data_IF_792984649791
#
_entry.id   IF_792984649791
#
_cell.length_a   1.000
_cell.length_b   1.000
_cell.length_c   1.000
_cell.angle_alpha   90.00
_cell.angle_beta   90.00
_cell.angle_gamma   90.00
#
_symmetry.space_group_name_H-M   'P 1'
#
loop_
_entity.id
_entity.type
_entity.pdbx_description
1 polymer ?
#
# COMPACT_ATOMS: atom_id res chain seq x y z
N UNK A 1 19.62 9.47 14.21
CA UNK A 1 19.87 9.13 15.27
C UNK A 1 18.37 7.60 15.16
N UNK A 2 18.73 6.29 14.68
CA UNK A 2 18.24 5.61 14.39
C UNK A 2 17.39 4.75 15.37
N UNK A 3 16.26 4.85 15.83
CA UNK A 3 15.22 4.04 16.84
C UNK A 3 15.25 2.96 15.99
N UNK A 4 15.78 1.96 16.30
CA UNK A 4 15.35 0.53 15.90
C UNK A 4 14.22 -0.06 16.87
N UNK A 5 12.62 -0.26 15.62
CA UNK A 5 11.91 -0.66 17.40
C UNK A 5 12.22 -1.54 17.94
N UNK A 6 11.56 -1.62 19.10
CA UNK A 6 11.97 -2.54 20.39
C UNK A 6 11.25 -3.90 19.90
N UNK A 7 10.31 -4.05 18.92
CA UNK A 7 9.89 -5.24 19.17
C UNK A 7 10.41 -6.53 18.23
N UNK A 8 11.91 -6.61 17.69
CA UNK A 8 12.50 -6.84 16.15
C UNK A 8 12.98 -7.71 17.60
N UNK A 9 13.40 -7.73 18.68
CA UNK A 9 14.23 -8.49 19.71
C UNK A 9 13.45 -9.62 20.21
N UNK A 10 12.42 -9.16 20.36
CA UNK A 10 11.36 -9.71 21.43
C UNK A 10 11.08 -11.35 20.14
N UNK A 11 10.46 -10.56 18.98
CA UNK A 11 10.09 -11.19 18.26
C UNK A 11 10.92 -12.51 17.60
N UNK A 12 12.14 -11.87 17.43
CA UNK A 12 13.45 -12.89 17.19
C UNK A 12 13.66 -14.08 18.18
N UNK A 13 12.96 -13.71 19.54
CA UNK A 13 13.41 -14.63 20.74
C UNK A 13 12.52 -15.84 21.04
N UNK A 14 11.05 -15.18 20.66
CA UNK A 14 10.13 -16.38 20.20
C UNK A 14 10.03 -17.09 19.68
N UNK A 15 10.62 -16.74 18.23
CA UNK A 15 10.98 -17.72 17.41
C UNK A 15 11.89 -18.41 18.02
N UNK A 16 12.97 -17.97 18.43
CA UNK A 16 14.04 -19.00 18.58
C UNK A 16 13.38 -20.28 19.95
N UNK A 17 12.67 -19.71 20.58
CA UNK A 17 11.85 -19.90 22.00
C UNK A 17 11.52 -21.52 21.15
N UNK A 18 10.82 -21.30 19.92
CA UNK A 18 9.40 -21.98 19.32
C UNK A 18 9.95 -23.18 18.25
N UNK A 19 11.54 -22.73 17.82
CA UNK A 19 12.41 -23.99 17.06
C UNK A 19 12.99 -24.81 17.87
N UNK A 20 13.14 -24.32 19.11
CA UNK A 20 13.83 -25.00 20.42
C UNK A 20 12.86 -25.98 20.79
N UNK A 21 11.63 -25.73 20.88
CA UNK A 21 10.52 -26.46 21.60
C UNK A 21 10.13 -27.24 20.53
N UNK A 22 9.94 -26.89 19.02
CA UNK A 22 10.09 -27.99 18.01
C UNK A 22 10.57 -28.75 17.79
N UNK A 23 12.07 -28.93 17.69
CA UNK A 23 13.21 -29.62 17.97
C UNK A 23 12.88 -30.51 18.97
N UNK A 24 12.95 -30.21 20.07
CA UNK A 24 12.41 -31.30 21.52
C UNK A 24 11.33 -32.10 21.39
N UNK A 25 9.84 -31.30 20.75
CA UNK A 25 8.90 -32.28 20.77
C UNK A 25 9.27 -33.24 19.53
N UNK A 26 9.29 -33.05 18.81
CA UNK A 26 10.00 -34.11 17.96
C UNK A 26 11.01 -35.34 18.28
N UNK A 27 12.01 -34.96 18.78
CA UNK A 27 12.94 -35.72 19.86
C UNK A 27 12.40 -36.51 20.63
N UNK A 28 11.78 -36.20 21.67
CA UNK A 28 11.17 -36.84 22.59
C UNK A 28 9.30 -37.36 21.94
N UNK A 29 8.81 -36.97 21.11
CA UNK A 29 7.79 -38.45 20.47
C UNK A 29 8.28 -39.46 19.56
N UNK A 30 9.71 -39.19 19.53
CA UNK A 30 9.94 -40.74 19.10
C UNK A 30 10.24 -40.91 17.35
N UNK A 31 9.87 -40.41 17.17
CA UNK A 31 9.70 -40.30 15.11
C UNK A 31 10.42 -41.18 14.83
N UNK A 32 10.08 -42.28 14.16
CA UNK A 32 11.19 -43.50 13.78
C UNK A 32 12.81 -44.00 14.12
N UNK A 33 12.92 -45.25 14.52
CA UNK A 33 13.95 -46.13 14.25
C UNK A 33 15.37 -45.68 13.27
N UNK A 34 14.84 -44.99 12.38
CA UNK A 34 15.79 -44.79 11.42
C UNK A 34 16.11 -42.69 11.11
N UNK A 35 17.27 -42.61 11.83
CA UNK A 35 17.88 -41.09 11.39
C UNK A 35 17.37 -40.35 10.23
N UNK A 36 17.98 -40.99 8.76
CA UNK A 36 17.49 -40.42 8.14
C UNK A 36 15.91 -39.50 8.07
N UNK A 37 15.10 -40.21 8.27
CA UNK A 37 13.42 -40.11 8.37
C UNK A 37 13.28 -38.93 8.86
N UNK A 38 13.86 -39.06 10.42
CA UNK A 38 13.50 -38.18 11.40
C UNK A 38 14.22 -36.45 11.43
N UNK A 39 15.46 -36.70 10.42
CA UNK A 39 16.49 -35.26 9.72
C UNK A 39 15.26 -35.00 8.83
N UNK A 40 14.57 -35.96 7.65
CA UNK A 40 14.12 -35.22 6.31
C UNK A 40 12.35 -34.14 7.15
N UNK A 41 11.81 -34.73 8.45
CA UNK A 41 10.34 -34.41 8.74
C UNK A 41 10.87 -33.29 9.51
N UNK A 42 12.40 -33.24 10.32
CA UNK A 42 12.26 -32.18 10.83
C UNK A 42 12.95 -31.19 10.07
N UNK A 43 13.39 -31.02 9.31
CA UNK A 43 13.93 -30.13 8.11
C UNK A 43 13.05 -29.51 7.22
N UNK A 44 11.43 -30.29 7.15
CA UNK A 44 10.36 -29.76 6.55
C UNK A 44 9.50 -29.29 7.80
N UNK A 45 9.66 -29.43 9.01
CA UNK A 45 8.88 -28.71 9.88
C UNK A 45 9.50 -27.43 10.44
N UNK A 46 10.72 -27.10 10.56
CA UNK A 46 11.49 -26.03 10.41
C UNK A 46 11.51 -25.12 9.34
N UNK A 47 11.02 -25.94 8.29
CA UNK A 47 10.89 -24.50 6.58
C UNK A 47 9.46 -24.36 7.07
N UNK A 48 8.35 -24.63 7.72
CA UNK A 48 7.23 -24.57 7.45
C UNK A 48 6.81 -23.25 9.00
N UNK A 49 7.54 -23.58 9.57
CA UNK A 49 7.65 -22.68 11.03
C UNK A 49 8.49 -21.68 10.39
N UNK A 50 9.78 -21.57 9.43
CA UNK A 50 10.20 -20.29 9.08
C UNK A 50 9.30 -19.61 8.21
N UNK A 51 8.75 -20.07 7.37
CA UNK A 51 7.56 -19.27 6.40
C UNK A 51 6.33 -18.75 7.48
N UNK A 52 5.93 -19.39 7.98
CA UNK A 52 4.78 -18.98 9.17
C UNK A 52 5.21 -17.70 9.55
N UNK A 53 6.66 -17.93 10.32
CA UNK A 53 7.05 -16.57 11.12
C UNK A 53 7.57 -15.41 10.38
N UNK A 54 8.64 -16.02 8.66
CA UNK A 54 8.33 -14.96 7.72
C UNK A 54 7.30 -14.12 7.60
N UNK A 55 6.05 -14.69 7.41
CA UNK A 55 4.82 -14.10 6.92
C UNK A 55 4.57 -13.03 8.25
N UNK A 56 3.92 -14.03 9.62
CA UNK A 56 4.01 -13.03 10.49
C UNK A 56 4.65 -11.53 10.84
N UNK A 57 6.01 -11.55 10.05
CA UNK A 57 6.63 -10.56 10.14
C UNK A 57 6.89 -9.61 9.12
N UNK A 58 6.41 -10.21 8.46
CA UNK A 58 5.62 -9.46 6.70
C UNK A 58 4.31 -8.36 7.50
N UNK A 59 3.32 -9.14 7.87
CA UNK A 59 2.14 -8.96 8.47
C UNK A 59 2.83 -7.87 8.98
N UNK A 60 3.38 -7.66 10.40
CA UNK A 60 3.22 -6.82 11.14
C UNK A 60 3.92 -5.67 10.84
N UNK A 61 4.59 -6.15 9.91
CA UNK A 61 5.50 -4.67 8.97
C UNK A 61 4.67 -3.65 8.06
N UNK A 62 3.98 -4.61 7.31
CA UNK A 62 2.80 -4.11 6.67
C UNK A 62 1.68 -3.24 7.23
N UNK A 63 1.35 -3.99 8.47
CA UNK A 63 -0.11 -3.22 9.33
C UNK A 63 0.34 -2.11 9.92
N UNK A 64 1.64 -1.73 9.83
CA UNK A 64 1.87 -0.19 10.05
C UNK A 64 1.87 0.92 9.22
N UNK A 65 1.81 0.33 7.91
CA UNK A 65 1.38 1.54 6.82
C UNK A 65 0.04 1.25 6.04
N UNK A 66 -1.07 0.56 6.18
CA UNK A 66 -2.09 0.45 5.93
C UNK A 66 -3.29 0.75 6.29
N UNK A 67 -4.17 1.72 6.20
CA UNK A 67 -5.43 1.65 7.42
C UNK A 67 -5.94 1.05 6.80
N UNK A 68 -6.36 -0.66 7.20
CA UNK A 68 -7.40 -1.41 6.57
C UNK A 68 -6.79 -2.90 6.08
N UNK A 69 -7.04 -4.07 6.70
CA UNK A 69 -6.19 -5.28 6.71
C UNK A 69 -6.58 -5.31 4.92
N UNK A 70 -5.82 -5.39 4.36
CA UNK A 70 -5.82 -5.47 2.86
C UNK A 70 -6.40 -7.37 2.86
N UNK A 71 -7.40 -7.82 2.01
CA UNK A 71 -7.82 -8.88 1.62
C UNK A 71 -6.84 -10.04 1.11
N UNK A 72 -5.98 -9.78 0.89
CA UNK A 72 -4.77 -10.34 0.23
C UNK A 72 -4.04 -10.98 1.75
N UNK A 73 -4.08 -10.33 3.08
CA UNK A 73 -3.27 -10.67 4.04
C UNK A 73 -4.16 -11.54 4.88
N UNK A 74 -5.34 -11.79 4.81
CA UNK A 74 -5.70 -12.88 5.41
C UNK A 74 -6.10 -14.29 4.79
N UNK A 75 -5.81 -13.89 2.90
CA UNK A 75 -5.84 -14.91 2.15
C UNK A 75 -4.49 -15.74 2.23
N UNK A 76 -3.17 -15.13 2.41
CA UNK A 76 -2.11 -15.62 2.93
C UNK A 76 -1.74 -16.25 4.07
N UNK A 77 -2.48 -16.03 5.11
CA UNK A 77 -2.57 -16.60 6.22
C UNK A 77 -3.67 -18.09 6.47
N UNK A 78 -4.22 -17.75 5.59
CA UNK A 78 -5.33 -19.17 5.61
C UNK A 78 -4.13 -20.17 4.87
N UNK A 79 -3.52 -20.01 3.64
CA UNK A 79 -3.11 -21.14 3.01
C UNK A 79 -1.52 -21.11 4.00
N UNK A 80 -0.65 -20.20 4.74
CA UNK A 80 0.43 -20.67 5.56
C UNK A 80 -0.73 -22.06 6.68
N UNK A 81 -1.69 -21.31 7.47
CA UNK A 81 -1.69 -22.70 8.43
C UNK A 81 -2.32 -23.76 7.45
N UNK A 82 -2.96 -23.71 6.38
CA UNK A 82 -3.36 -24.66 5.45
C UNK A 82 -2.19 -25.60 5.16
N UNK A 83 -0.78 -25.31 4.77
CA UNK A 83 0.44 -25.51 4.54
C UNK A 83 0.85 -26.22 5.73
N UNK A 84 0.79 -25.58 7.08
CA UNK A 84 1.11 -25.81 7.95
C UNK A 84 0.75 -27.16 8.42
N UNK A 85 -0.54 -26.89 8.45
CA UNK A 85 -1.98 -28.27 8.68
C UNK A 85 -1.28 -29.89 8.02
N UNK A 86 -1.42 -29.31 7.01
CA UNK A 86 -0.62 -30.52 5.91
C UNK A 86 0.74 -31.04 6.04
N UNK A 87 1.52 -30.33 6.36
CA UNK A 87 2.81 -30.91 6.88
C UNK A 87 2.72 -31.54 8.10
N UNK A 88 2.18 -31.15 9.22
CA UNK A 88 2.03 -32.10 10.41
C UNK A 88 1.05 -33.08 9.97
N UNK A 89 0.35 -33.39 9.17
CA UNK A 89 -0.85 -34.35 8.90
C UNK A 89 0.05 -35.17 7.95
N UNK A 90 0.74 -34.46 7.06
CA UNK A 90 1.71 -35.72 6.12
C UNK A 90 3.14 -36.29 6.83
N UNK A 91 3.37 -35.80 8.05
CA UNK A 91 4.33 -36.12 8.92
C UNK A 91 3.81 -37.30 9.87
N UNK A 92 2.39 -37.01 10.20
CA UNK A 92 1.96 -38.07 10.96
C UNK A 92 1.57 -39.15 10.35
N UNK A 93 0.73 -38.89 9.15
CA UNK A 93 0.11 -39.98 8.47
C UNK A 93 1.39 -40.78 7.65
N UNK A 94 2.09 -40.44 7.11
CA UNK A 94 3.18 -40.91 6.18
C UNK A 94 4.21 -42.14 7.78
N UNK A 95 4.83 -41.24 8.24
CA UNK A 95 5.39 -42.03 9.41
C UNK A 95 4.85 -43.23 9.87
N UNK A 96 3.41 -42.50 10.66
CA UNK A 96 2.77 -43.60 11.32
C UNK A 96 1.91 -45.00 10.55
N UNK A 97 1.59 -44.74 9.12
CA UNK A 97 0.85 -45.39 8.39
C UNK A 97 1.30 -46.08 7.26
N UNK A 98 2.31 -45.62 6.72
CA UNK A 98 3.14 -45.99 5.31
C UNK A 98 3.99 -47.06 5.14
N UNK A 99 5.03 -46.64 6.07
CA UNK A 99 6.41 -46.97 6.34
C UNK A 99 6.94 -47.01 4.74
N UNK A 100 7.11 -45.88 4.51
CA UNK A 100 7.17 -45.65 2.52
C UNK A 100 9.28 -45.85 2.92
N UNK A 101 10.23 -45.57 2.11
CA UNK A 101 11.41 -45.72 1.49
C UNK A 101 11.39 -43.88 1.80
N UNK A 102 12.65 -43.58 2.74
CA UNK A 102 13.34 -42.20 2.89
C UNK A 102 12.88 -41.73 1.73
N UNK A 103 13.13 -42.01 0.78
CA UNK A 103 13.32 -41.10 -0.84
C UNK A 103 11.64 -40.73 -1.27
N UNK A 104 10.71 -41.37 -1.14
CA UNK A 104 9.60 -41.32 -1.38
C UNK A 104 9.02 -40.30 -0.21
N UNK A 105 9.38 -40.67 0.89
CA UNK A 105 8.89 -39.22 2.29
C UNK A 105 9.23 -38.14 1.78
N UNK A 106 10.74 -38.08 1.26
CA UNK A 106 11.12 -36.83 0.94
C UNK A 106 10.53 -35.81 -0.69
N UNK A 107 10.23 -37.00 -1.62
CA UNK A 107 9.12 -36.28 -2.84
C UNK A 107 8.44 -35.84 -2.42
N UNK A 108 7.68 -36.51 -1.32
CA UNK A 108 6.01 -35.65 -1.14
C UNK A 108 6.16 -34.33 -0.21
N UNK A 109 7.22 -34.62 0.34
CA UNK A 109 7.24 -33.27 1.69
C UNK A 109 7.76 -31.62 0.29
N UNK A 110 8.79 -32.40 -0.55
CA UNK A 110 8.92 -31.20 -1.78
C UNK A 110 8.02 -30.97 -2.41
N UNK A 111 7.11 -31.78 -3.27
CA UNK A 111 6.40 -31.51 -3.79
C UNK A 111 5.01 -30.53 -2.65
N UNK A 112 4.70 -30.97 -1.83
CA UNK A 112 3.76 -30.38 -0.85
C UNK A 112 4.32 -28.71 -0.34
N UNK A 113 5.47 -28.65 -0.45
CA UNK A 113 6.40 -27.51 -0.35
C UNK A 113 6.23 -26.59 -1.49
N UNK A 114 6.73 -27.72 -2.96
CA UNK A 114 6.11 -26.26 -4.24
C UNK A 114 5.01 -25.68 -4.22
N UNK A 115 4.05 -26.65 -4.51
CA UNK A 115 2.41 -26.59 -4.42
C UNK A 115 2.05 -25.28 -3.46
N UNK A 116 2.16 -25.08 -1.99
CA UNK A 116 2.21 -24.14 -0.91
C UNK A 116 3.57 -22.99 -1.68
N UNK A 117 4.49 -23.01 -2.03
CA UNK A 117 5.40 -22.03 -2.42
C UNK A 117 4.27 -21.27 -3.90
N UNK A 118 3.74 -22.19 -4.80
CA UNK A 118 3.16 -21.84 -5.85
C UNK A 118 2.28 -20.94 -5.52
N UNK A 119 1.32 -21.90 -4.65
CA UNK A 119 0.06 -20.51 -4.31
C UNK A 119 0.22 -19.48 -3.69
N UNK A 120 1.74 -19.48 -2.92
CA UNK A 120 2.00 -18.02 -2.24
C UNK A 120 2.48 -16.95 -3.08
N UNK A 121 3.02 -17.75 -4.09
CA UNK A 121 3.38 -16.48 -5.42
C UNK A 121 2.56 -15.99 -5.86
N UNK A 122 1.66 -16.80 -6.38
CA UNK A 122 0.41 -16.50 -7.00
C UNK A 122 -0.66 -15.42 -6.43
N UNK A 123 -0.89 -15.53 -5.16
CA UNK A 123 -1.35 -14.54 -4.37
C UNK A 123 -0.68 -13.27 -4.18
N UNK A 124 0.43 -13.66 -4.00
CA UNK A 124 2.07 -12.48 -3.69
C UNK A 124 1.70 -11.60 -5.01
N UNK A 125 1.64 -12.51 -6.21
CA UNK A 125 1.14 -11.43 -7.51
C UNK A 125 0.25 -10.68 -7.79
N UNK A 126 -1.09 -11.66 -7.63
CA UNK A 126 -2.34 -10.76 -7.73
C UNK A 126 -2.51 -9.52 -6.67
N UNK A 127 -2.03 -9.91 -5.32
CA UNK A 127 -2.12 -9.00 -4.42
C UNK A 127 -1.27 -7.46 -4.56
N UNK A 128 0.12 -7.81 -5.30
CA UNK A 128 0.01 -6.25 -5.64
C UNK A 128 0.20 -6.13 -6.87
N UNK A 129 -0.74 -6.64 -7.66
CA UNK A 129 -1.55 -6.00 -8.65
C UNK A 129 -2.73 -5.31 -8.23
N UNK A 130 -3.79 -6.45 -7.43
CA UNK A 130 -5.12 -5.34 -6.81
C UNK A 130 -4.16 -4.46 -5.94
N UNK A 131 -3.66 -4.41 -4.95
CA UNK A 131 -3.07 -3.03 -3.93
C UNK A 131 -2.57 -2.14 -4.93
N UNK A 132 -1.72 -1.96 -5.91
CA UNK A 132 -1.41 -1.23 -6.69
C UNK A 132 -2.74 -0.33 -7.33
N UNK A 133 -3.75 -1.11 -7.48
CA UNK A 133 -5.26 -0.39 -7.64
C UNK A 133 -5.56 0.30 -6.97
N UNK A 134 -5.63 -0.22 -5.76
CA UNK A 134 -6.69 0.12 -4.90
C UNK A 134 -6.25 1.10 -3.99
N UNK A 135 -4.60 1.76 -3.97
CA UNK A 135 -3.33 3.26 -3.77
C UNK A 135 -3.82 3.74 -4.63
N UNK A 136 -4.00 3.45 -6.22
CA UNK A 136 -4.58 4.52 -7.17
C UNK A 136 -6.01 5.40 -6.78
N UNK A 137 -6.58 4.32 -6.52
CA UNK A 137 -8.12 4.93 -6.12
C UNK A 137 -8.45 5.66 -4.53
N UNK A 138 -7.29 5.32 -3.92
CA UNK A 138 -7.41 5.81 -2.91
C UNK A 138 -6.96 7.13 -2.54
N UNK A 139 -5.84 7.04 -3.44
CA UNK A 139 -5.25 8.78 -3.99
C UNK A 139 -5.50 9.56 -5.32
N UNK A 140 -6.76 9.00 -5.65
CA UNK A 140 -7.91 9.80 -6.54
C UNK A 140 -8.71 10.61 -5.49
N UNK A 141 -9.20 10.01 -4.68
CA UNK A 141 -10.01 11.07 -3.47
C UNK A 141 -9.26 11.90 -2.72
N UNK A 142 -7.78 11.81 -2.52
CA UNK A 142 -7.10 12.67 -1.38
C UNK A 142 -6.59 14.09 -2.53
N UNK A 143 -6.74 13.96 -3.81
CA UNK A 143 -6.09 14.83 -4.76
C UNK A 143 -7.17 16.10 -4.76
N UNK A 144 -8.12 15.74 -4.97
CA UNK A 144 -9.45 17.11 -5.18
C UNK A 144 -9.15 17.65 -3.42
N UNK A 145 -8.56 17.14 -2.58
CA UNK A 145 -8.65 17.71 -1.02
C UNK A 145 -7.34 18.19 -1.26
N UNK A 146 -6.62 18.02 -1.40
CA UNK A 146 -5.02 18.46 -1.77
C UNK A 146 -5.07 19.61 -2.60
N UNK A 147 -5.57 19.80 -4.04
CA UNK A 147 -6.11 21.04 -4.68
C UNK A 147 -6.64 21.69 -4.10
N UNK A 148 -8.04 21.57 -3.19
CA UNK A 148 -8.73 22.36 -2.59
C UNK A 148 -7.70 22.88 -1.22
N UNK A 149 -7.18 22.33 -1.00
CA UNK A 149 -6.48 23.01 0.28
C UNK A 149 -5.13 24.20 0.02
N UNK A 150 -4.66 23.02 -1.16
CA UNK A 150 -3.35 24.30 -1.83
C UNK A 150 -4.49 25.47 -2.25
N UNK A 151 -5.32 25.84 -2.61
CA UNK A 151 -6.15 27.15 -3.67
C UNK A 151 -6.64 27.71 -2.01
N UNK A 152 -7.27 27.04 -1.24
CA UNK A 152 -7.18 28.07 0.24
C UNK A 152 -5.52 28.73 0.56
N UNK A 153 -4.63 27.52 0.73
CA UNK A 153 -3.43 28.74 0.96
C UNK A 153 -2.82 29.55 -0.04
N UNK A 154 -2.84 29.54 -1.24
CA UNK A 154 -2.58 30.41 -2.45
C UNK A 154 -3.46 31.76 -1.98
N UNK A 155 -4.97 31.38 -1.50
CA UNK A 155 -5.99 32.62 -1.35
C UNK A 155 -5.44 33.61 0.00
N UNK A 156 -4.76 32.91 0.77
CA UNK A 156 -4.28 33.62 2.30
C UNK A 156 -2.90 34.48 2.00
N UNK A 157 -2.67 33.51 1.14
CA UNK A 157 -1.59 34.31 0.74
C UNK A 157 -1.32 35.61 0.35
N UNK A 158 -2.10 35.95 -1.21
CA UNK A 158 -3.36 36.20 -2.01
C UNK A 158 -3.63 37.58 -0.87
N UNK A 159 -3.97 37.47 0.39
CA UNK A 159 -5.11 38.11 1.13
C UNK A 159 -4.07 39.17 2.23
N UNK A 160 -2.37 38.59 2.36
CA UNK A 160 -1.38 38.81 2.99
C UNK A 160 -0.80 39.94 2.18
N UNK A 161 -1.25 40.34 0.94
CA UNK A 161 -0.25 40.88 0.12
C UNK A 161 -1.19 42.69 0.41
N UNK A 162 -0.48 43.80 0.42
CA UNK A 162 -0.89 45.06 0.57
C UNK A 162 -1.07 45.81 -0.10
N UNK A 163 -2.36 45.64 -1.14
CA UNK A 163 -2.17 46.48 -2.42
C UNK A 163 -3.82 46.28 -3.02
N UNK A 164 -3.88 47.69 -3.21
CA UNK A 164 -5.16 47.91 -3.81
C UNK A 164 -5.64 46.75 -4.71
N UNK A 165 -5.65 45.90 -5.30
CA UNK A 165 -5.79 45.04 -6.17
C UNK A 165 -6.17 43.81 -5.31
N UNK A 166 -5.74 43.63 -4.42
CA UNK A 166 -5.50 42.47 -3.71
C UNK A 166 -6.96 41.62 -3.31
N UNK A 167 -8.25 42.45 -2.93
CA UNK A 167 -9.40 41.87 -2.91
C UNK A 167 -9.72 41.61 -4.00
N UNK A 168 -9.14 41.89 -5.46
CA UNK A 168 -9.94 41.83 -6.78
C UNK A 168 -8.69 40.04 -6.65
N UNK A 169 -7.66 39.89 -6.97
CA UNK A 169 -6.90 38.94 -6.44
C UNK A 169 -7.61 37.37 -5.96
N UNK A 170 -7.94 38.00 -4.36
CA UNK A 170 -8.64 36.81 -3.39
C UNK A 170 -9.92 36.64 -3.59
N UNK A 171 -11.46 37.90 -4.35
CA UNK A 171 -12.26 37.18 -5.30
C UNK A 171 -11.86 35.92 -6.18
N UNK A 172 -11.19 36.34 -7.06
CA UNK A 172 -10.91 35.60 -8.42
C UNK A 172 -10.32 33.57 -7.96
N UNK A 173 -9.59 34.06 -6.70
CA UNK A 173 -8.61 32.53 -6.24
C UNK A 173 -10.13 31.71 -5.82
N UNK A 174 -11.24 33.02 -4.97
CA UNK A 174 -11.98 32.48 -4.25
C UNK A 174 -13.07 31.73 -5.20
N UNK A 175 -13.01 32.59 -6.40
CA UNK A 175 -13.89 31.22 -7.72
C UNK A 175 -14.02 30.51 -8.00
N UNK A 176 -12.70 29.83 -8.18
CA UNK A 176 -12.10 28.80 -7.88
C UNK A 176 -12.20 27.94 -6.94
N UNK A 177 -11.93 28.00 -6.07
CA UNK A 177 -11.96 27.43 -4.71
C UNK A 177 -13.47 26.85 -4.78
N UNK A 178 -14.70 27.75 -4.93
CA UNK A 178 -15.95 27.88 -5.15
C UNK A 178 -16.05 26.18 -5.93
N UNK A 179 -16.09 26.45 -7.39
CA UNK A 179 -16.08 25.47 -8.18
C UNK A 179 -15.33 24.15 -7.95
N UNK A 180 -14.02 24.14 -7.48
CA UNK A 180 -14.02 23.05 -6.77
C UNK A 180 -14.73 22.10 -5.47
N UNK A 181 -15.61 22.89 -4.73
CA UNK A 181 -16.25 22.64 -3.57
C UNK A 181 -17.53 22.36 -4.22
N UNK A 182 -17.88 22.99 -5.06
CA UNK A 182 -19.37 22.14 -5.63
C UNK A 182 -19.34 21.39 -6.51
N UNK A 183 -17.69 20.77 -6.85
CA UNK A 183 -17.40 19.52 -7.74
C UNK A 183 -17.49 17.84 -7.27
N UNK A 184 -17.65 16.53 -7.68
CA UNK A 184 -17.68 16.20 -7.52
C UNK A 184 -16.47 15.05 -6.54
N UNK A 185 -16.07 14.84 -5.66
CA UNK A 185 -15.05 13.54 -4.68
C UNK A 185 -14.53 12.71 -5.10
N UNK A 186 -15.77 12.30 -5.82
CA UNK A 186 -14.91 10.90 -6.42
C UNK A 186 -14.04 11.03 -7.74
N UNK A 187 -12.89 10.63 -7.81
CA UNK A 187 -12.07 10.40 -8.72
C UNK A 187 -11.70 9.15 -9.87
N UNK A 188 -11.62 8.99 -10.73
CA UNK A 188 -11.39 7.55 -11.36
C UNK A 188 -10.15 7.22 -11.91
N UNK A 189 -9.55 6.36 -12.07
CA UNK A 189 -8.50 6.07 -12.70
C UNK A 189 -8.30 6.73 -14.36
N UNK A 190 -9.56 6.85 -14.86
CA UNK A 190 -9.76 7.41 -16.69
C UNK A 190 -9.49 8.74 -16.49
N UNK A 191 -9.36 9.77 -15.21
CA UNK A 191 -9.08 11.23 -15.07
C UNK A 191 -7.49 11.00 -14.51
N UNK A 192 -7.29 10.63 -14.37
CA UNK A 192 -5.74 10.94 -13.86
C UNK A 192 -4.78 11.79 -14.62
N UNK A 193 -4.72 11.33 -15.76
CA UNK A 193 -4.43 12.62 -16.35
C UNK A 193 -4.94 14.12 -16.19
N UNK A 194 -6.31 14.01 -16.62
CA UNK A 194 -6.93 15.69 -15.79
C UNK A 194 -6.61 15.94 -14.68
N UNK A 195 -6.65 15.53 -13.58
CA UNK A 195 -6.24 15.34 -11.84
C UNK A 195 -4.82 16.01 -12.19
N UNK A 196 -3.98 15.26 -12.80
CA UNK A 196 -2.39 15.90 -12.94
C UNK A 196 -2.58 17.07 -13.47
N UNK A 197 -2.94 17.65 -14.30
CA UNK A 197 -3.06 18.74 -14.98
C UNK A 197 -3.65 19.88 -14.72
N UNK A 198 -4.80 19.56 -13.91
CA UNK A 198 -5.10 20.25 -12.78
C UNK A 198 -4.07 20.58 -11.69
N UNK A 199 -3.48 19.78 -11.30
CA UNK A 199 -2.61 19.82 -10.26
C UNK A 199 -1.34 20.72 -10.80
N UNK A 200 -0.75 20.72 -11.57
CA UNK A 200 0.23 21.36 -12.23
C UNK A 200 -0.17 22.91 -12.69
N UNK A 201 -1.83 23.15 -13.05
CA UNK A 201 -2.18 24.44 -13.16
C UNK A 201 -1.96 25.49 -11.60
N UNK A 202 -2.68 24.65 -10.61
CA UNK A 202 -2.59 25.01 -9.34
C UNK A 202 -1.33 25.33 -8.75
N UNK A 203 -0.29 24.41 -9.00
CA UNK A 203 1.11 24.95 -8.86
C UNK A 203 1.65 26.23 -9.58
N UNK A 204 1.24 26.56 -10.79
CA UNK A 204 1.66 27.42 -11.63
C UNK A 204 0.60 28.88 -10.95
N UNK A 205 -0.37 28.47 -10.41
CA UNK A 205 -1.05 29.76 -10.05
C UNK A 205 -0.42 30.24 -8.65
N UNK A 206 -0.13 28.97 -7.78
CA UNK A 206 0.69 29.65 -6.70
C UNK A 206 2.06 30.21 -7.10
N UNK A 207 2.91 29.98 -8.12
CA UNK A 207 3.97 30.61 -8.27
C UNK A 207 3.54 31.98 -9.14
N UNK A 208 2.95 32.26 -9.24
CA UNK A 208 2.29 33.00 -10.22
C UNK A 208 1.94 34.19 -9.09
N UNK A 209 1.10 34.05 -7.96
CA UNK A 209 0.97 34.58 -6.41
C UNK A 209 1.99 35.00 -5.66
N UNK A 210 2.90 33.63 -5.39
CA UNK A 210 4.06 34.22 -4.94
C UNK A 210 5.36 35.40 -5.62
N UNK A 211 5.13 35.35 -7.09
CA UNK A 211 6.12 36.30 -7.94
C UNK A 211 5.71 37.45 -7.61
N UNK A 212 4.42 37.51 -7.38
CA UNK A 212 3.32 38.89 -6.89
C UNK A 212 4.01 39.47 -5.91
N UNK A 213 3.94 38.37 -4.84
CA UNK A 213 3.70 38.54 -3.53
C UNK A 213 5.34 39.43 -3.00
N UNK A 214 6.22 38.85 -4.03
CA UNK A 214 7.68 39.32 -3.87
C UNK A 214 8.19 39.98 -4.66
N UNK A 215 7.50 40.52 -5.59
CA UNK A 215 7.98 41.75 -6.38
C UNK A 215 7.37 42.89 -6.31
N UNK A 216 6.30 42.58 -5.29
CA UNK A 216 5.74 43.97 -4.53
C UNK A 216 4.54 45.19 -5.40
N UNK A 217 4.71 45.17 -6.64
CA UNK A 217 4.69 45.91 -7.50
C UNK A 217 3.74 44.67 -8.60
N UNK A 218 2.65 45.03 -9.01
CA UNK A 218 2.37 44.10 -10.03
C UNK A 218 3.03 44.89 -11.63
N UNK A 219 3.35 43.57 -12.23
CA UNK A 219 3.96 43.97 -13.56
C UNK A 219 3.15 44.04 -14.52
N UNK A 220 3.01 44.66 -15.43
CA UNK A 220 2.06 45.27 -16.42
C UNK A 220 1.62 43.80 -17.29
N UNK A 221 0.45 43.52 -17.20
CA UNK A 221 -0.46 42.34 -17.85
C UNK A 221 -0.55 41.21 -16.57
N UNK A 222 -0.29 41.48 -15.26
CA UNK A 222 -0.69 40.16 -14.36
C UNK A 222 -1.79 39.91 -14.07
N UNK A 223 -2.86 40.71 -13.92
CA UNK A 223 -4.18 40.32 -14.77
C UNK A 223 -4.97 39.56 -15.38
N UNK A 224 -4.38 39.92 -16.97
CA UNK A 224 -4.38 38.93 -18.05
C UNK A 224 -3.80 37.55 -17.68
N UNK A 225 -2.73 37.50 -17.05
CA UNK A 225 -1.97 36.30 -16.75
C UNK A 225 -2.75 35.08 -16.06
N UNK A 226 -3.22 35.73 -14.88
CA UNK A 226 -3.99 34.99 -13.59
C UNK A 226 -5.02 34.96 -14.61
N UNK A 227 -5.74 35.87 -14.88
CA UNK A 227 -7.29 35.39 -15.39
C UNK A 227 -6.94 33.97 -16.62
N UNK A 228 -5.53 34.33 -17.22
CA UNK A 228 -5.27 32.84 -18.42
C UNK A 228 -5.25 31.44 -17.35
N UNK A 229 -5.14 31.63 -16.13
CA UNK A 229 -4.40 30.39 -15.51
C UNK A 229 -5.85 30.03 -14.63
N UNK A 230 -6.27 31.11 -14.46
CA UNK A 230 -7.84 30.39 -13.76
C UNK A 230 -8.76 30.42 -14.91
N UNK A 231 -9.20 30.86 -15.71
CA UNK A 231 -9.80 30.09 -16.71
C UNK A 231 -9.63 28.52 -17.28
N UNK A 232 -8.16 28.16 -17.48
CA UNK A 232 -7.66 27.19 -17.81
C UNK A 232 -8.00 26.32 -16.95
N UNK A 233 -7.97 26.62 -15.18
CA UNK A 233 -8.09 25.78 -14.60
C UNK A 233 -9.51 25.35 -14.65
N UNK A 234 -10.52 26.38 -14.61
CA UNK A 234 -11.98 26.18 -14.66
C UNK A 234 -12.66 25.29 -15.77
N UNK A 235 -11.95 25.60 -17.04
CA UNK A 235 -11.93 24.26 -18.30
C UNK A 235 -11.67 23.44 -17.93
N UNK A 236 -10.55 23.23 -17.45
CA UNK A 236 -9.97 21.61 -17.27
C UNK A 236 -10.95 21.08 -16.36
N UNK A 237 -11.44 21.71 -15.07
CA UNK A 237 -12.26 21.55 -13.94
C UNK A 237 -13.73 21.16 -14.81
N UNK A 238 -14.03 22.00 -15.95
CA UNK A 238 -15.47 21.20 -16.35
C UNK A 238 -15.34 20.11 -17.41
N UNK A 239 -14.42 19.96 -17.98
CA UNK A 239 -13.94 18.99 -18.53
C UNK A 239 -13.74 17.89 -17.72
N UNK A 240 -13.25 17.48 -16.65
CA UNK A 240 -13.33 17.09 -15.33
C UNK A 240 -14.71 15.90 -15.31
N UNK A 241 -15.40 17.05 -14.84
CA UNK A 241 -16.64 16.83 -14.38
C UNK A 241 -17.75 16.29 -15.71
N UNK A 242 -17.45 16.90 -16.93
CA UNK A 242 -18.42 16.36 -18.13
C UNK A 242 -17.53 14.88 -18.02
N UNK A 243 -16.63 14.24 -17.75
CA UNK A 243 -15.65 13.01 -18.52
C UNK A 243 -16.60 12.54 -17.24
N UNK A 244 -16.87 13.01 -15.85
CA UNK A 244 -17.36 12.05 -14.64
C UNK A 244 -18.52 11.54 -14.65
N UNK A 245 -19.18 12.42 -15.62
CA UNK A 245 -20.87 12.53 -15.74
C UNK A 245 -20.89 11.21 -16.78
N UNK A 246 -20.37 11.32 -17.81
CA UNK A 246 -20.41 9.76 -18.87
C UNK A 246 -19.74 9.05 -18.43
N UNK A 247 -19.07 8.61 -17.04
CA UNK A 247 -18.92 7.44 -16.37
C UNK A 247 -19.77 6.89 -15.42
N UNK A 248 -20.97 7.66 -15.61
CA UNK A 248 -21.66 7.37 -14.23
C UNK A 248 -22.96 6.64 -15.25
#
# INVERSE_FOLDING_TARGET
MNRKKPYTGIITVIYTVVIIATVLLLTMLGFSDNLPRLVITLIAVLIAESVVFGYTLFWIKSAGSVSGTPPILLSGAFIIAAYAVAVVISAVFLDRLLGLPAFWYAAVQLLVLAAAGGCLALIGLYGWNAGAQENKEKQATRSLFRQRKELADIKRAARSWRHAEAETLVKRIGSVEEAFTYSDPVSRPSLFATEDMLSQQIALLRDQVELLLSSGEPGKGWEAQLEGIIGDIEATLQRRNRELAALK
#
